data_IF_543543511436
#
_entry.id   IF_543543511436
#
_cell.length_a   1.000
_cell.length_b   1.000
_cell.length_c   1.000
_cell.angle_alpha   90.00
_cell.angle_beta   90.00
_cell.angle_gamma   90.00
#
_symmetry.space_group_name_H-M   'P 1'
#
loop_
_entity.id
_entity.type
_entity.pdbx_description
1 polymer ?
#
# COMPACT_ATOMS: atom_id res chain seq x y z
N UNK A 1 6.83 7.79 -41.14
CA UNK A 1 7.62 7.94 -39.49
C UNK A 1 6.27 8.31 -38.84
N UNK A 2 5.52 6.76 -37.34
CA UNK A 2 4.99 7.15 -36.46
C UNK A 2 6.07 7.42 -35.31
N UNK A 3 5.76 8.41 -35.27
CA UNK A 3 6.15 8.56 -33.34
C UNK A 3 5.46 7.87 -32.39
N UNK A 4 6.36 7.38 -31.97
CA UNK A 4 6.18 6.19 -30.53
C UNK A 4 5.55 7.03 -29.74
N UNK A 5 3.97 6.85 -29.57
CA UNK A 5 3.61 7.44 -28.09
C UNK A 5 4.26 6.90 -26.93
N UNK A 6 5.04 5.92 -26.80
CA UNK A 6 5.95 5.74 -25.69
C UNK A 6 7.28 7.02 -25.12
N UNK A 7 7.62 7.68 -26.63
CA UNK A 7 8.40 8.46 -26.22
C UNK A 7 7.78 10.10 -25.77
N UNK A 8 7.03 10.52 -25.87
CA UNK A 8 5.74 11.19 -25.51
C UNK A 8 5.83 11.12 -23.79
N UNK A 9 5.84 9.95 -23.61
CA UNK A 9 5.10 9.92 -22.20
C UNK A 9 6.80 9.75 -20.92
N UNK A 10 7.97 10.03 -21.58
CA UNK A 10 9.47 10.05 -20.71
C UNK A 10 8.94 11.55 -19.93
N UNK A 11 8.76 12.48 -20.78
CA UNK A 11 9.03 13.88 -20.10
C UNK A 11 7.81 14.35 -19.39
N UNK A 12 6.92 13.57 -18.67
CA UNK A 12 6.18 14.14 -17.61
C UNK A 12 5.74 13.26 -16.45
N UNK A 13 6.24 11.91 -16.13
CA UNK A 13 6.16 11.30 -15.19
C UNK A 13 6.88 12.16 -13.88
N UNK A 14 5.82 12.68 -13.32
CA UNK A 14 6.12 13.26 -11.96
C UNK A 14 6.25 12.09 -10.71
N UNK A 15 7.75 11.95 -10.33
CA UNK A 15 7.92 11.24 -9.28
C UNK A 15 7.23 11.14 -8.26
N UNK A 16 7.00 12.04 -7.70
CA UNK A 16 6.00 12.80 -6.13
C UNK A 16 4.58 12.42 -7.09
N UNK A 17 4.10 12.59 -8.11
CA UNK A 17 2.76 12.31 -8.43
C UNK A 17 2.13 10.41 -8.65
N UNK A 18 3.76 9.84 -8.99
CA UNK A 18 3.71 8.47 -8.73
C UNK A 18 3.73 8.05 -7.70
N UNK A 19 4.31 8.72 -5.96
CA UNK A 19 4.39 8.59 -4.96
C UNK A 19 3.05 8.93 -4.13
N UNK A 20 2.34 9.94 -4.67
CA UNK A 20 1.22 10.17 -3.89
C UNK A 20 0.23 9.42 -4.31
N UNK A 21 -0.20 8.44 -5.63
CA UNK A 21 -0.66 7.94 -6.17
C UNK A 21 -0.28 6.13 -5.99
N UNK A 22 0.27 5.87 -5.07
CA UNK A 22 0.87 4.63 -4.40
C UNK A 22 -0.22 4.12 -3.65
N UNK A 23 -0.50 2.93 -3.92
CA UNK A 23 -1.51 1.82 -2.84
C UNK A 23 -0.78 1.66 -1.56
N UNK A 24 -1.40 2.00 -0.65
CA UNK A 24 -0.85 1.39 1.04
C UNK A 24 -2.18 0.76 1.71
N UNK A 25 -1.57 0.23 2.53
CA UNK A 25 -2.28 -0.58 3.66
C UNK A 25 -2.23 -0.15 5.18
N UNK A 26 -3.28 0.81 5.73
CA UNK A 26 -3.47 1.68 7.00
C UNK A 26 -3.79 0.31 7.77
N UNK A 27 -4.09 -0.06 9.29
CA UNK A 27 -4.11 -0.89 10.16
C UNK A 27 -4.93 -0.20 11.18
N UNK A 28 -6.15 -0.25 11.23
CA UNK A 28 -7.11 0.09 12.46
C UNK A 28 -6.40 -0.06 13.94
N UNK A 29 -6.29 -1.51 13.67
CA UNK A 29 -5.64 -1.99 15.50
C UNK A 29 -4.23 -3.15 15.69
N UNK A 30 -4.06 -2.82 16.16
CA UNK A 30 -2.66 -4.26 16.62
C UNK A 30 -3.61 -5.53 17.15
N UNK A 31 -2.85 -6.25 16.14
CA UNK A 31 -3.00 -8.08 15.81
C UNK A 31 -1.96 -8.78 15.27
N UNK A 32 -2.19 -9.55 15.92
CA UNK A 32 -1.24 -10.57 15.05
C UNK A 32 -1.89 -12.11 14.57
N UNK A 33 -1.52 -12.35 13.07
CA UNK A 33 -2.02 -13.38 12.79
C UNK A 33 -1.74 -14.62 12.73
N UNK A 34 -2.77 -15.18 13.24
CA UNK A 34 -2.76 -16.90 14.05
C UNK A 34 -2.10 -17.20 12.26
N UNK A 35 -2.06 -17.43 11.59
CA UNK A 35 -2.11 -17.95 10.05
C UNK A 35 -0.91 -18.01 9.99
N UNK A 36 -0.32 -16.60 9.42
CA UNK A 36 0.53 -16.42 8.88
C UNK A 36 1.95 -15.60 10.05
N UNK A 37 1.39 -15.34 10.83
CA UNK A 37 2.15 -15.48 12.10
C UNK A 37 2.57 -13.62 11.70
N UNK A 38 2.27 -12.84 11.17
CA UNK A 38 2.34 -11.82 10.92
C UNK A 38 1.67 -10.35 11.62
N UNK A 39 2.82 -9.76 12.47
CA UNK A 39 2.39 -8.84 13.58
C UNK A 39 1.75 -7.06 13.07
N UNK A 40 0.66 -6.69 12.67
CA UNK A 40 0.09 -5.79 12.76
C UNK A 40 -0.05 -4.46 13.96
N UNK A 41 0.84 -3.51 14.28
CA UNK A 41 -0.15 -2.27 14.71
C UNK A 41 -0.78 -1.32 14.61
N UNK A 42 -1.25 -0.75 15.25
CA UNK A 42 -2.59 0.22 15.38
C UNK A 42 -1.63 1.71 14.60
N UNK A 43 -2.49 2.39 13.62
CA UNK A 43 -2.00 3.05 12.51
C UNK A 43 -0.64 2.70 11.85
N UNK A 44 0.03 1.88 12.10
CA UNK A 44 1.04 1.73 11.04
C UNK A 44 -0.06 1.73 9.41
N UNK A 45 1.61 2.08 8.61
CA UNK A 45 0.85 2.09 7.24
C UNK A 45 2.17 1.16 6.53
N UNK A 46 1.67 0.22 5.68
CA UNK A 46 2.21 -0.49 5.20
C UNK A 46 2.17 -0.13 3.49
N UNK A 47 3.05 -0.58 2.48
CA UNK A 47 3.51 -0.57 0.96
C UNK A 47 2.16 -2.17 0.80
N UNK A 48 1.47 -1.52 -0.12
CA UNK A 48 0.31 -2.24 -0.81
C UNK A 48 1.55 -4.24 -1.12
N UNK A 49 3.26 -4.09 -1.49
CA UNK A 49 3.56 -4.78 -1.76
C UNK A 49 4.36 -5.54 -0.53
N UNK A 50 4.54 -5.08 0.53
CA UNK A 50 5.04 -5.62 2.07
C UNK A 50 4.05 -6.38 2.20
N UNK A 51 2.31 -6.34 1.83
CA UNK A 51 1.79 -6.98 2.56
C UNK A 51 1.66 -8.53 2.09
N UNK A 52 1.07 -9.29 3.30
CA UNK A 52 0.92 -11.25 2.69
C UNK A 52 0.46 -11.13 1.46
N UNK A 53 0.30 -12.15 1.17
CA UNK A 53 0.05 -12.52 -0.63
C UNK A 53 -1.36 -13.00 -0.35
N UNK A 54 -1.86 -13.29 0.85
CA UNK A 54 -3.55 -13.87 0.87
C UNK A 54 -4.29 -12.52 0.91
N UNK A 55 -3.35 -11.50 1.86
CA UNK A 55 -3.80 -9.69 1.73
C UNK A 55 -4.00 -9.36 0.80
N UNK A 56 -3.30 -9.40 -0.38
CA UNK A 56 -3.04 -8.73 -1.82
C UNK A 56 -3.64 -9.28 -2.21
N UNK A 57 -4.05 -10.71 -2.50
CA UNK A 57 -5.00 -11.51 -3.40
C UNK A 57 -6.58 -10.61 -3.25
N UNK A 58 -6.83 -11.05 -1.88
CA UNK A 58 -8.34 -10.46 -1.18
C UNK A 58 -8.17 -8.82 -1.71
N UNK A 59 -7.35 -7.52 -1.46
CA UNK A 59 -7.45 -6.77 -1.95
C UNK A 59 -7.63 -6.73 -3.19
N UNK A 60 -7.19 -6.91 -4.43
CA UNK A 60 -7.27 -7.03 -5.53
C UNK A 60 -8.64 -7.63 -5.89
N UNK A 61 -9.51 -8.22 -5.63
CA UNK A 61 -10.46 -9.65 -5.76
C UNK A 61 -10.38 -10.45 -6.43
N UNK A 62 -9.18 -10.85 -6.94
CA UNK A 62 -8.47 -12.47 -6.87
C UNK A 62 -9.53 -13.39 -6.19
N UNK A 63 -9.46 -13.27 -4.44
CA UNK A 63 -10.06 -13.93 -4.09
C UNK A 63 -11.28 -13.25 -3.47
N UNK A 64 -12.27 -13.94 -2.72
CA UNK A 64 -13.66 -13.10 -2.52
C UNK A 64 -13.64 -13.30 -0.83
N UNK A 65 -13.11 -14.76 -0.64
CA UNK A 65 -13.06 -15.36 0.86
C UNK A 65 -12.07 -14.73 1.44
N UNK A 66 -12.25 -14.13 2.76
CA UNK A 66 -10.68 -13.99 3.40
C UNK A 66 -10.38 -14.89 3.85
N UNK A 67 -8.42 -14.88 3.57
CA UNK A 67 -7.70 -16.30 3.90
C UNK A 67 -6.66 -15.76 5.09
N UNK A 68 -7.01 -14.29 5.34
CA UNK A 68 -5.96 -14.41 6.32
C UNK A 68 -7.00 -13.48 7.80
N UNK A 69 -6.72 -13.52 8.85
CA UNK A 69 -7.70 -12.67 9.85
C UNK A 69 -7.21 -11.25 9.92
N UNK A 70 -6.17 -10.81 9.39
CA UNK A 70 -5.89 -9.17 9.55
C UNK A 70 -6.16 -8.43 7.84
N UNK A 71 -7.29 -9.21 7.36
CA UNK A 71 -7.79 -8.49 5.93
C UNK A 71 -8.91 -7.63 6.67
N UNK A 72 -9.85 -7.94 7.40
CA UNK A 72 -10.84 -7.21 8.24
C UNK A 72 -10.04 -5.70 8.29
N UNK A 73 -9.04 -6.01 9.05
CA UNK A 73 -8.27 -4.59 9.91
C UNK A 73 -7.29 -3.63 9.23
N UNK A 74 -7.33 -4.29 7.80
CA UNK A 74 -6.92 -2.86 6.94
C UNK A 74 -7.52 -2.63 5.88
N UNK A 75 -7.30 -1.07 5.65
CA UNK A 75 -7.81 -0.36 5.29
C UNK A 75 -7.00 0.32 3.74
N UNK A 76 -7.79 -0.47 2.63
CA UNK A 76 -6.89 0.26 1.89
C UNK A 76 -7.11 1.85 1.09
N UNK A 77 -5.69 2.52 0.72
CA UNK A 77 -5.82 3.49 0.56
C UNK A 77 -4.97 4.01 -0.27
N UNK A 78 -4.82 5.28 -0.59
CA UNK A 78 -3.65 6.00 -1.65
C UNK A 78 -2.53 6.75 -0.70
N UNK A 79 -1.58 6.76 -0.36
CA UNK A 79 -0.51 7.67 0.11
C UNK A 79 -0.99 9.71 0.02
N UNK A 80 -1.97 9.62 -0.97
CA UNK A 80 -2.64 11.30 -1.02
C UNK A 80 -3.31 11.24 -0.31
N UNK A 81 -3.99 9.82 0.64
CA UNK A 81 -5.38 9.90 1.23
C UNK A 81 -4.89 9.93 2.97
N UNK A 82 -3.71 9.51 3.21
CA UNK A 82 -2.91 9.82 4.83
C UNK A 82 -3.14 11.39 5.22
N UNK A 83 -3.09 11.53 6.45
CA UNK A 83 -3.31 13.01 7.25
C UNK A 83 -1.88 13.14 6.98
N UNK A 84 -1.15 14.58 7.14
CA UNK A 84 0.12 15.09 7.25
C UNK A 84 0.73 14.66 8.10
N UNK A 85 0.20 13.98 9.36
CA UNK A 85 1.05 13.22 10.54
C UNK A 85 1.33 12.05 9.90
N UNK A 86 0.71 11.18 9.60
CA UNK A 86 0.86 10.10 8.59
C UNK A 86 1.58 9.79 7.87
N UNK A 87 1.38 10.71 6.98
CA UNK A 87 2.31 10.95 5.97
C UNK A 87 3.76 11.02 6.05
N UNK A 88 4.19 12.25 7.06
CA UNK A 88 5.45 12.14 7.60
C UNK A 88 6.11 10.96 8.55
N UNK A 89 5.36 10.19 9.08
CA UNK A 89 6.06 8.82 9.67
C UNK A 89 5.73 7.69 8.44
N UNK A 90 5.36 7.90 7.45
CA UNK A 90 5.43 7.24 6.40
C UNK A 90 6.69 7.13 5.53
N UNK A 91 6.83 8.73 5.06
CA UNK A 91 8.26 8.77 4.48
C UNK A 91 9.28 8.35 5.50
N UNK A 92 9.53 8.79 7.30
CA UNK A 92 10.45 8.07 7.69
C UNK A 92 10.74 6.84 7.33
N UNK A 93 9.52 6.05 7.49
CA UNK A 93 9.87 4.64 7.73
C UNK A 93 10.30 3.78 6.14
N UNK A 94 10.21 4.68 5.03
CA UNK A 94 10.45 4.83 3.79
C UNK A 94 12.77 4.89 3.60
N UNK A 95 12.68 5.80 4.10
CA UNK A 95 14.08 6.24 4.34
C UNK A 95 15.06 5.98 5.26
N UNK A 96 14.48 4.78 6.49
CA UNK A 96 15.44 4.11 6.93
C UNK A 96 15.14 2.79 6.82
N UNK A 97 14.61 2.14 5.66
CA UNK A 97 14.43 0.58 5.55
C UNK A 97 15.63 0.88 3.56
#
# INVERSE_FOLDING_TARGET
MGTNKLENLKNSINTFEIFMNQYIVKYKNSKVCYICKNKINMNDVQKMEDICPKMWKYFHGIINQPQCPLQSFGKVLKVKDLRFEELEKYKDILQRK
#
